data_IF_630331582766
#
_entry.id   IF_630331582766
#
_cell.length_a   1.000
_cell.length_b   1.000
_cell.length_c   1.000
_cell.angle_alpha   90.00
_cell.angle_beta   90.00
_cell.angle_gamma   90.00
#
_symmetry.space_group_name_H-M   'P 1'
#
loop_
_entity.id
_entity.type
_entity.pdbx_description
1 polymer ?
#
# COMPACT_ATOMS: atom_id res chain seq x y z
N UNK A 1 -2.74 -13.13 -3.48
CA UNK A 1 -2.62 -14.68 -3.13
C UNK A 1 -3.52 -14.85 -4.53
N UNK A 2 -4.47 -14.02 -4.98
CA UNK A 2 -5.49 -14.87 -6.31
C UNK A 2 -4.10 -14.72 -7.29
N UNK A 3 -3.20 -14.29 -7.38
CA UNK A 3 -2.35 -15.00 -8.47
C UNK A 3 -1.47 -16.05 -8.40
N UNK A 4 -1.79 -16.74 -6.82
CA UNK A 4 -1.30 -18.33 -6.54
C UNK A 4 -1.22 -19.32 -8.10
N UNK A 5 -2.41 -19.21 -8.77
CA UNK A 5 -2.07 -20.29 -9.61
C UNK A 5 -1.70 -19.91 -10.55
N UNK A 6 -1.94 -18.92 -11.17
CA UNK A 6 -1.52 -18.27 -12.46
C UNK A 6 0.27 -18.21 -12.40
N UNK A 7 0.91 -17.83 -11.09
CA UNK A 7 2.39 -17.74 -10.77
C UNK A 7 3.16 -19.33 -10.50
N UNK A 8 1.87 -20.12 -10.65
CA UNK A 8 2.42 -21.60 -10.28
C UNK A 8 3.38 -21.37 -8.51
N UNK A 9 3.09 -21.15 -7.78
CA UNK A 9 3.89 -21.40 -6.57
C UNK A 9 3.72 -22.62 -5.83
N UNK A 10 5.09 -22.70 -5.03
CA UNK A 10 4.95 -23.98 -4.58
C UNK A 10 3.67 -23.81 -3.02
N UNK A 11 3.76 -25.06 -2.03
CA UNK A 11 3.47 -24.45 -1.37
C UNK A 11 4.01 -23.77 -0.18
N UNK A 12 5.46 -24.37 -0.17
CA UNK A 12 6.37 -23.26 0.66
C UNK A 12 6.29 -21.60 0.20
N UNK A 13 6.34 -21.09 -1.05
CA UNK A 13 6.27 -20.03 -1.70
C UNK A 13 4.94 -19.51 -1.14
N UNK A 14 3.68 -20.60 -1.29
CA UNK A 14 2.40 -19.64 -1.25
C UNK A 14 1.98 -19.46 0.85
N UNK A 15 2.88 -20.50 1.36
CA UNK A 15 2.96 -20.16 2.92
C UNK A 15 3.24 -18.65 3.50
N UNK A 16 4.70 -18.24 2.53
CA UNK A 16 5.38 -17.27 2.50
C UNK A 16 4.94 -15.82 1.94
N UNK A 17 4.23 -16.19 0.98
CA UNK A 17 3.48 -14.69 0.31
C UNK A 17 2.02 -14.94 1.56
N UNK A 18 1.46 -15.81 1.56
CA UNK A 18 0.28 -15.49 2.71
C UNK A 18 0.82 -14.93 4.12
N UNK A 19 1.99 -15.18 4.92
CA UNK A 19 2.43 -14.24 5.63
C UNK A 19 2.64 -13.09 5.51
N UNK A 20 3.23 -13.15 4.43
CA UNK A 20 3.33 -11.24 4.22
C UNK A 20 2.65 -10.52 3.71
N UNK A 21 1.32 -10.80 2.93
CA UNK A 21 0.23 -10.27 2.74
C UNK A 21 -0.53 -10.02 4.22
N UNK A 22 -0.73 -11.19 5.16
CA UNK A 22 -1.42 -11.21 6.45
C UNK A 22 -0.82 -9.76 7.49
N UNK A 23 0.78 -9.98 7.28
CA UNK A 23 1.64 -8.98 7.88
C UNK A 23 1.09 -7.43 7.37
N UNK A 24 1.53 -7.09 5.99
CA UNK A 24 1.40 -6.04 5.08
C UNK A 24 -0.35 -5.58 5.85
N UNK A 25 -1.07 -6.36 5.41
CA UNK A 25 -2.78 -5.80 5.56
C UNK A 25 -3.14 -5.16 7.22
N UNK A 26 -2.11 -6.46 7.96
CA UNK A 26 -2.33 -5.27 9.51
C UNK A 26 -1.67 -4.29 9.42
N UNK A 27 -0.76 -3.94 8.79
CA UNK A 27 -0.15 -3.04 9.20
C UNK A 27 -0.99 -1.76 8.24
N UNK A 28 -1.43 -2.19 7.20
CA UNK A 28 -2.30 -1.14 6.45
C UNK A 28 -3.93 -0.89 6.87
N UNK A 29 -4.27 -1.95 7.66
CA UNK A 29 -5.52 -1.45 8.46
C UNK A 29 -5.17 -0.07 9.14
N UNK A 30 -4.25 -0.25 10.57
CA UNK A 30 -4.14 0.47 11.25
C UNK A 30 -3.74 1.90 10.54
N UNK A 31 -2.66 1.76 9.74
CA UNK A 31 -2.39 2.91 9.24
C UNK A 31 -3.82 3.78 8.43
N UNK A 32 -4.59 2.87 7.69
CA UNK A 32 -5.87 3.72 6.81
C UNK A 32 -6.89 3.90 7.70
N UNK A 33 -6.94 3.44 9.07
CA UNK A 33 -7.68 3.92 10.39
C UNK A 33 -6.80 5.62 10.73
N UNK A 34 -5.45 5.32 10.94
CA UNK A 34 -5.00 6.88 11.41
C UNK A 34 -5.19 7.76 9.93
N UNK A 35 -4.85 7.18 8.88
CA UNK A 35 -5.33 7.97 7.77
C UNK A 35 -7.12 8.79 7.90
N UNK A 36 -7.81 8.48 7.95
CA UNK A 36 -9.22 8.53 8.23
C UNK A 36 -9.61 9.38 9.15
N UNK A 37 -8.82 8.52 10.98
CA UNK A 37 -9.05 9.82 11.96
C UNK A 37 -8.11 11.21 11.60
N UNK A 38 -7.18 11.67 10.28
CA UNK A 38 -6.36 12.86 10.21
C UNK A 38 -7.43 13.71 9.67
N UNK A 39 -7.85 13.18 8.68
CA UNK A 39 -8.71 13.81 7.45
C UNK A 39 -9.51 14.35 7.78
N UNK A 40 -10.43 13.44 9.05
CA UNK A 40 -12.08 13.76 9.79
C UNK A 40 -11.35 15.09 10.84
N UNK A 41 -10.53 14.86 11.11
CA UNK A 41 -9.81 16.11 12.39
C UNK A 41 -9.58 17.19 11.03
N UNK A 42 -9.21 17.28 10.26
CA UNK A 42 -9.29 18.40 9.74
C UNK A 42 -10.29 19.02 8.94
N UNK A 43 -11.18 18.07 8.56
CA UNK A 43 -12.97 18.22 8.69
C UNK A 43 -13.50 18.70 9.18
N UNK A 44 -13.79 18.26 10.33
CA UNK A 44 -14.18 19.24 11.53
C UNK A 44 -13.55 20.51 12.14
N UNK A 45 -12.12 20.42 11.66
CA UNK A 45 -11.68 21.76 12.21
C UNK A 45 -12.52 23.10 11.33
N UNK A 46 -11.91 22.91 9.65
CA UNK A 46 -13.39 23.30 9.15
C UNK A 46 -14.49 23.73 9.39
N UNK A 47 -15.26 22.38 9.64
CA UNK A 47 -16.76 23.02 10.06
C UNK A 47 -17.25 23.54 11.48
N UNK A 48 -16.25 23.87 12.15
CA UNK A 48 -16.30 24.05 12.75
C UNK A 48 -15.88 25.68 13.03
N UNK A 49 -15.67 25.71 12.15
CA UNK A 49 -14.23 27.42 12.65
C UNK A 49 -13.55 27.60 12.88
N UNK A 50 -12.76 26.13 13.77
CA UNK A 50 -11.68 26.93 14.43
C UNK A 50 -10.33 26.19 13.81
N UNK A 51 -10.42 25.99 12.36
CA UNK A 51 -9.02 25.81 11.49
C UNK A 51 -7.74 27.16 11.89
N UNK A 52 -6.75 27.01 12.18
CA UNK A 52 -5.62 28.08 12.33
C UNK A 52 -4.96 27.76 10.75
N UNK A 53 -3.96 28.43 10.90
CA UNK A 53 -3.03 28.60 9.44
C UNK A 53 -1.96 27.51 9.95
N UNK A 54 -1.60 27.30 11.78
CA UNK A 54 -0.73 26.37 12.17
C UNK A 54 -1.43 24.98 12.03
N UNK A 55 -2.28 24.94 12.43
CA UNK A 55 -3.04 23.82 12.49
C UNK A 55 -3.63 23.37 11.07
N UNK A 56 -4.17 23.74 9.82
CA UNK A 56 -4.05 23.39 8.62
C UNK A 56 -2.65 22.93 8.50
N UNK A 57 -1.28 23.34 8.72
CA UNK A 57 -0.28 22.52 7.88
C UNK A 57 -0.19 21.13 9.08
N UNK A 58 -0.36 21.35 9.78
CA UNK A 58 0.18 20.43 11.27
C UNK A 58 -0.96 19.20 10.62
N UNK A 59 -2.17 19.47 10.15
CA UNK A 59 -3.58 18.55 9.90
C UNK A 59 -2.68 17.98 8.69
N UNK A 60 -2.41 18.33 7.58
CA UNK A 60 -1.76 18.47 6.16
C UNK A 60 -0.78 17.56 6.35
N UNK A 61 0.05 17.68 6.93
CA UNK A 61 1.62 17.22 7.40
C UNK A 61 1.45 15.89 7.86
N UNK A 62 0.34 15.88 8.55
CA UNK A 62 -0.08 14.25 9.94
C UNK A 62 -0.69 13.41 8.31
N UNK A 63 -1.37 14.09 7.70
CA UNK A 63 -2.60 13.05 7.21
C UNK A 63 -1.16 12.82 5.91
N UNK A 64 -0.54 13.54 5.47
CA UNK A 64 0.43 12.93 4.32
C UNK A 64 1.52 12.44 5.04
N UNK A 65 1.84 12.13 5.70
CA UNK A 65 2.99 11.30 6.85
C UNK A 65 2.44 10.18 6.94
N UNK A 66 0.95 9.65 7.27
CA UNK A 66 0.10 8.54 7.41
C UNK A 66 0.34 8.28 6.03
N UNK A 67 -0.09 9.00 4.99
CA UNK A 67 -0.45 8.28 3.92
C UNK A 67 0.79 7.56 3.19
N UNK A 68 1.83 8.34 3.46
CA UNK A 68 3.46 8.37 2.80
C UNK A 68 3.79 6.33 3.54
N UNK A 69 3.68 6.43 5.31
CA UNK A 69 3.60 5.70 5.84
C UNK A 69 2.92 4.39 5.19
N UNK A 70 1.80 4.40 4.75
CA UNK A 70 0.99 3.35 4.32
C UNK A 70 1.05 3.48 2.76
N UNK A 71 1.58 4.39 1.68
CA UNK A 71 2.56 3.50 0.85
C UNK A 71 3.51 2.81 0.84
N UNK A 72 4.21 3.36 1.84
CA UNK A 72 5.55 2.27 2.24
C UNK A 72 5.41 1.19 2.47
N UNK A 73 4.45 0.40 3.20
CA UNK A 73 3.97 -0.44 3.49
C UNK A 73 3.32 -1.40 2.44
N UNK A 74 2.47 -0.73 1.61
CA UNK A 74 2.82 -1.55 0.28
C UNK A 74 3.69 -1.92 -0.39
N UNK A 75 4.49 -1.17 -0.68
CA UNK A 75 5.86 -1.28 -1.58
C UNK A 75 6.55 -2.29 -0.95
N UNK A 76 7.33 -2.06 0.24
CA UNK A 76 7.54 -2.86 0.97
C UNK A 76 6.86 -4.49 0.66
N UNK A 77 5.66 -4.47 0.81
CA UNK A 77 4.85 -5.83 0.58
C UNK A 77 5.43 -6.68 -0.65
N UNK A 78 5.21 -5.56 -2.08
CA UNK A 78 5.87 -6.29 -3.32
C UNK A 78 7.51 -6.66 -3.10
N UNK A 79 8.16 -5.83 -2.69
CA UNK A 79 9.81 -5.57 -2.17
C UNK A 79 10.02 -7.66 -2.31
N UNK A 80 9.41 -7.77 -0.76
CA UNK A 80 9.56 -8.86 -0.19
C UNK A 80 8.57 -9.84 -1.01
N UNK A 81 7.54 -9.48 -1.96
CA UNK A 81 7.20 -11.01 -2.91
C UNK A 81 7.83 -11.53 -4.07
N UNK A 82 8.51 -10.35 -4.37
CA UNK A 82 9.18 -10.20 -5.27
C UNK A 82 10.84 -11.25 -4.73
N UNK A 83 10.95 -10.67 -3.75
CA UNK A 83 12.35 -12.16 -3.17
C UNK A 83 11.81 -13.47 -2.87
N UNK A 84 10.39 -13.60 -2.92
CA UNK A 84 9.91 -14.97 -2.32
C UNK A 84 10.02 -15.78 -4.15
N UNK A 85 9.71 -14.74 -5.08
CA UNK A 85 9.36 -15.90 -6.47
C UNK A 85 11.02 -15.72 -7.09
N UNK A 86 10.97 -16.65 -8.28
CA UNK A 86 11.80 -17.00 -8.96
C UNK A 86 11.54 -15.60 -10.15
N UNK A 87 13.10 -15.34 -10.62
CA UNK A 87 13.20 -14.78 -11.68
C UNK A 87 11.99 -14.35 -12.77
N UNK A 88 11.18 -15.75 -13.09
CA UNK A 88 10.28 -16.29 -14.34
C UNK A 88 9.09 -15.66 -13.48
N UNK A 89 8.80 -15.95 -12.41
CA UNK A 89 7.60 -15.78 -11.83
C UNK A 89 7.82 -14.11 -11.47
N UNK A 90 8.70 -13.60 -11.23
CA UNK A 90 8.42 -12.57 -11.08
C UNK A 90 8.13 -11.39 -12.41
N UNK A 91 8.42 -11.95 -13.38
CA UNK A 91 8.20 -11.75 -14.85
C UNK A 91 6.92 -11.86 -14.90
N UNK A 92 6.31 -12.92 -14.60
CA UNK A 92 4.79 -13.21 -14.94
C UNK A 92 3.90 -12.58 -13.56
N UNK A 93 4.60 -12.67 -12.55
CA UNK A 93 3.77 -11.24 -11.68
C UNK A 93 3.53 -10.24 -12.14
N UNK A 94 4.90 -9.51 -13.01
CA UNK A 94 4.94 -7.83 -13.26
C UNK A 94 3.47 -7.78 -14.51
N UNK A 95 3.71 -9.12 -15.26
CA UNK A 95 2.38 -9.12 -16.38
C UNK A 95 1.26 -9.23 -15.53
N UNK A 96 1.21 -9.96 -14.85
CA UNK A 96 -0.23 -10.22 -14.32
C UNK A 96 -0.72 -8.38 -13.20
N UNK A 97 0.65 -8.20 -13.20
CA UNK A 97 0.13 -6.81 -12.55
C UNK A 97 0.14 -5.96 -13.78
N UNK A 98 -0.11 -5.90 -14.66
CA UNK A 98 -0.14 -4.81 -15.68
C UNK A 98 0.92 -3.93 -15.97
N UNK A 99 2.52 -4.58 -15.37
CA UNK A 99 2.98 -3.25 -15.56
C UNK A 99 3.63 -3.57 -16.96
N UNK A 100 4.05 -4.52 -16.75
CA UNK A 100 4.77 -4.82 -18.41
C UNK A 100 4.70 -4.42 -19.56
N UNK A 101 2.93 -4.75 -19.62
CA UNK A 101 2.25 -3.82 -20.99
C UNK A 101 1.37 -2.30 -20.03
N UNK A 102 1.76 -2.26 -19.27
CA UNK A 102 0.95 -0.84 -18.89
C UNK A 102 1.81 0.09 -18.74
N UNK A 103 2.76 -0.44 -18.47
CA UNK A 103 3.81 0.55 -18.27
C UNK A 103 3.86 1.40 -19.21
N UNK A 104 3.20 1.22 -19.80
CA UNK A 104 3.00 2.56 -20.30
C UNK A 104 2.29 3.21 -19.48
N UNK A 105 1.98 3.42 -18.82
CA UNK A 105 1.32 4.07 -18.42
C UNK A 105 1.53 4.32 -17.32
N UNK A 106 1.72 4.92 -17.07
CA UNK A 106 2.51 5.28 -16.09
C UNK A 106 0.89 6.05 -15.56
N UNK A 107 1.07 6.24 -15.60
CA UNK A 107 0.79 6.42 -14.74
C UNK A 107 0.23 7.18 -13.87
N UNK A 108 0.44 7.19 -13.76
CA UNK A 108 0.25 7.34 -13.15
C UNK A 108 0.37 7.60 -12.26
N UNK A 109 0.56 7.63 -11.97
CA UNK A 109 -0.24 7.78 -10.83
C UNK A 109 0.27 7.72 -10.02
#
# INVERSE_FOLDING_TARGET
LELAEPLGLTPAQRDRMTKLFEAMKAEAVVLGEKLIAAEADLDRQFAGKTITDSGLIEGVRNAASVQGTLRAAHLKYHLATVEVLTPEQVTRYAELRGYAGGMAKPRQH
#
